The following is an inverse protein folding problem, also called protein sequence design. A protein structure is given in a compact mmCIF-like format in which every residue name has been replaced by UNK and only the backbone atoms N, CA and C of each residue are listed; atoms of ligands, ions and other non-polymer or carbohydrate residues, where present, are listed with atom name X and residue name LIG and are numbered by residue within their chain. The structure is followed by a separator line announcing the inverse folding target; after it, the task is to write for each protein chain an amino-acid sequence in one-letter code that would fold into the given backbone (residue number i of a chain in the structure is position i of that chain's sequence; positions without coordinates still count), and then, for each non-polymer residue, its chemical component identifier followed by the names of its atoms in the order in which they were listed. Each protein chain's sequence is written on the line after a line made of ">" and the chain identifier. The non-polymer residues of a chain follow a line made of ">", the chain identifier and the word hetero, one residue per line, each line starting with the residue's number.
data_IF_196829575672
#
_entry.id   IF_196829575672
#
_cell.length_a   1.000
_cell.length_b   1.000
_cell.length_c   1.000
_cell.angle_alpha   90.00
_cell.angle_beta   90.00
_cell.angle_gamma   90.00
#
_symmetry.space_group_name_H-M   'P 1'
#
loop_
_entity.id
_entity.type
_entity.pdbx_description
1 polymer ?
#
# COMPACT_ATOMS: atom_id res chain seq x y z
N UNK A 1 -3.11 7.04 -0.78
CA UNK A 1 -2.47 6.39 0.17
C UNK A 1 -1.07 6.11 0.52
N UNK A 2 -0.47 7.00 0.08
CA UNK A 2 1.38 7.48 0.64
C UNK A 2 0.86 8.29 2.03
N UNK A 3 0.25 9.16 1.59
CA UNK A 3 -0.06 10.74 2.68
C UNK A 3 -0.66 9.97 3.58
N UNK A 4 -1.38 9.36 3.48
CA UNK A 4 -2.62 8.65 4.51
C UNK A 4 -1.61 7.97 5.53
N UNK A 5 -1.06 7.06 5.04
CA UNK A 5 -0.26 6.36 5.62
C UNK A 5 1.06 6.98 6.56
N UNK A 6 1.52 7.82 5.86
CA UNK A 6 2.40 8.79 6.48
C UNK A 6 2.40 9.74 7.51
N UNK A 7 0.80 9.64 7.36
CA UNK A 7 0.04 10.88 8.46
C UNK A 7 0.10 9.67 9.53
N UNK A 8 -0.69 8.48 9.53
CA UNK A 8 -0.68 7.68 10.85
C UNK A 8 0.30 6.60 11.03
N UNK A 9 1.41 6.82 10.44
CA UNK A 9 2.54 6.15 11.16
C UNK A 9 3.47 7.57 11.72
N UNK A 10 3.41 8.80 11.52
CA UNK A 10 3.82 9.54 12.14
C UNK A 10 3.03 9.63 14.13
N UNK A 11 1.87 9.67 13.47
CA UNK A 11 1.40 9.18 15.28
C UNK A 11 1.18 8.37 15.52
N UNK A 12 1.82 7.15 14.87
CA UNK A 12 1.99 5.80 16.06
C UNK A 12 3.09 5.85 16.79
N UNK A 13 4.38 6.20 15.77
CA UNK A 13 5.61 6.33 16.05
C UNK A 13 6.12 6.90 17.61
N UNK A 14 4.89 8.12 17.94
CA UNK A 14 4.80 9.22 18.71
C UNK A 14 4.07 8.80 20.13
N UNK A 15 3.44 7.36 20.02
CA UNK A 15 2.21 7.44 21.28
C UNK A 15 2.97 7.32 22.82
N UNK A 16 2.18 8.02 23.58
CA UNK A 16 2.82 8.27 25.22
C UNK A 16 3.84 9.17 25.10
N UNK A 17 4.30 9.77 23.61
CA UNK A 17 5.73 11.05 23.37
C UNK A 17 4.54 12.40 23.53
N UNK A 18 5.98 13.21 23.85
CA UNK A 18 5.25 15.08 23.31
C UNK A 18 6.48 15.43 22.39
N UNK A 19 5.55 15.56 21.16
CA UNK A 19 6.76 15.75 19.62
C UNK A 19 7.04 16.59 19.77
N UNK A 20 6.57 17.98 20.60
CA UNK A 20 7.27 19.50 21.20
C UNK A 20 8.81 19.66 21.88
N UNK A 21 8.86 18.19 22.67
CA UNK A 21 10.00 17.66 23.13
C UNK A 21 11.12 16.99 22.26
N UNK A 22 10.83 16.85 21.18
CA UNK A 22 11.69 15.99 20.23
C UNK A 22 12.26 16.92 19.38
N UNK A 23 13.36 16.84 18.79
CA UNK A 23 14.00 17.41 17.36
C UNK A 23 13.30 16.45 16.44
N UNK A 24 13.09 16.95 15.01
CA UNK A 24 12.53 16.50 14.05
C UNK A 24 13.99 16.05 13.16
N UNK A 25 14.27 14.88 12.93
CA UNK A 25 14.93 14.70 11.83
C UNK A 25 14.87 13.64 10.90
N UNK A 26 13.68 13.99 10.28
CA UNK A 26 12.81 13.42 9.29
C UNK A 26 13.85 13.71 7.50
N UNK A 27 14.69 14.25 8.11
CA UNK A 27 15.85 15.41 6.66
C UNK A 27 17.19 13.93 6.38
N UNK A 28 16.76 12.92 7.62
CA UNK A 28 18.09 12.04 7.57
C UNK A 28 17.29 10.18 6.82
N UNK A 29 16.10 10.53 6.56
CA UNK A 29 15.42 9.13 6.43
C UNK A 29 15.55 9.40 4.52
N UNK A 30 16.10 8.73 4.25
CA UNK A 30 16.38 8.71 2.71
C UNK A 30 15.02 8.33 1.96
N UNK A 31 14.98 9.15 0.84
CA UNK A 31 13.94 9.06 -0.15
C UNK A 31 13.28 7.91 -0.74
N UNK A 32 12.18 7.63 -0.68
CA UNK A 32 11.46 6.63 -1.06
C UNK A 32 11.65 6.43 -2.69
N UNK A 33 11.96 4.88 -3.28
CA UNK A 33 11.52 4.42 -4.01
C UNK A 33 10.46 4.85 -4.84
N UNK A 34 10.48 5.56 -6.40
CA UNK A 34 9.10 5.44 -6.69
C UNK A 34 8.27 4.68 -7.03
N UNK A 35 7.07 4.57 -6.85
CA UNK A 35 5.60 3.53 -7.16
C UNK A 35 5.66 3.00 -8.83
N UNK A 36 5.55 2.06 -9.40
CA UNK A 36 5.51 1.63 -10.58
C UNK A 36 4.76 0.61 -10.68
N UNK A 37 3.69 0.69 -11.70
CA UNK A 37 2.63 0.15 -11.81
C UNK A 37 1.23 0.67 -11.56
N UNK A 38 0.02 0.10 -11.67
CA UNK A 38 -1.15 0.69 -11.78
C UNK A 38 -1.60 -0.65 -10.66
N UNK A 39 -2.77 -0.39 -9.99
CA UNK A 39 -3.68 -1.22 -9.72
C UNK A 39 -4.72 -2.31 -10.81
N UNK A 40 -3.99 -3.78 -10.66
CA UNK A 40 -4.65 -4.74 -11.83
C UNK A 40 -5.22 -6.01 -11.09
N UNK A 41 -5.95 -7.02 -11.23
CA UNK A 41 -6.36 -8.07 -11.07
C UNK A 41 -5.20 -8.92 -11.17
N UNK A 42 -5.26 -10.00 -10.43
CA UNK A 42 -3.99 -10.97 -10.81
C UNK A 42 -4.29 -12.11 -11.81
N UNK A 43 -3.28 -12.48 -12.54
CA UNK A 43 -3.72 -13.64 -13.76
C UNK A 43 -4.78 -14.52 -13.34
N UNK A 44 -5.50 -15.14 -14.16
CA UNK A 44 -6.74 -16.04 -13.88
C UNK A 44 -7.71 -15.68 -13.07
N UNK A 45 -7.34 -14.45 -12.43
CA UNK A 45 -8.68 -13.50 -11.84
C UNK A 45 -9.47 -12.80 -12.50
N UNK A 46 -10.86 -12.37 -12.33
CA UNK A 46 -12.40 -11.55 -13.10
C UNK A 46 -12.53 -10.69 -12.29
N UNK A 47 -13.30 -9.51 -12.10
CA UNK A 47 -14.03 -8.87 -11.83
C UNK A 47 -15.41 -9.50 -10.70
N UNK A 48 -15.85 -10.42 -11.80
CA UNK A 48 -16.91 -11.48 -10.66
C UNK A 48 -15.88 -12.10 -9.60
N UNK A 49 -14.68 -12.18 -9.43
CA UNK A 49 -13.52 -12.83 -8.24
C UNK A 49 -13.91 -11.66 -6.97
N UNK A 50 -14.44 -10.23 -7.29
CA UNK A 50 -14.39 -9.50 -6.04
C UNK A 50 -15.64 -9.46 -5.19
N UNK A 51 -15.38 -9.05 -3.91
CA UNK A 51 -16.59 -9.46 -2.85
C UNK A 51 -16.72 -7.95 -2.59
N UNK A 52 -17.53 -7.13 -3.44
CA UNK A 52 -17.32 -5.56 -2.76
C UNK A 52 -17.97 -5.51 -1.26
N UNK A 53 -17.48 -4.80 -0.93
CA UNK A 53 -18.47 -4.57 0.73
C UNK A 53 -18.61 -3.01 0.99
N UNK A 54 -18.04 -2.04 0.06
CA UNK A 54 -18.43 -0.32 0.04
C UNK A 54 -20.07 -0.16 -0.26
N UNK A 55 -21.12 -0.11 0.43
CA UNK A 55 -22.30 0.07 0.08
C UNK A 55 -22.78 1.61 -1.28
N UNK A 56 -22.26 2.29 -0.77
CA UNK A 56 -21.80 3.82 -1.33
C UNK A 56 -20.94 3.71 -2.68
N UNK A 57 -20.75 3.03 -2.76
CA UNK A 57 -19.48 3.13 -3.82
C UNK A 57 -18.96 2.19 -4.60
N UNK A 58 -19.10 1.82 -5.99
CA UNK A 58 -18.59 0.59 -6.87
C UNK A 58 -17.17 0.82 -6.40
N UNK A 59 -16.84 -0.44 -7.01
CA UNK A 59 -15.23 -1.26 -6.88
C UNK A 59 -14.71 -0.54 -8.23
N UNK A 60 -13.58 -0.38 -8.21
CA UNK A 60 -12.89 0.65 -9.68
C UNK A 60 -12.93 -0.61 -10.76
N UNK A 61 -13.13 -0.36 -11.84
CA UNK A 61 -12.91 -1.37 -12.91
C UNK A 61 -11.81 -1.49 -13.40
N UNK A 62 -10.97 -2.68 -13.73
CA UNK A 62 -9.52 -3.52 -13.61
C UNK A 62 -9.11 -4.15 -14.75
N UNK A 63 -8.16 -4.33 -14.97
CA UNK A 63 -7.85 -5.71 -15.81
C UNK A 63 -7.23 -6.19 -15.13
N UNK A 64 -7.15 -7.51 -15.69
CA UNK A 64 -6.31 -8.50 -15.04
C UNK A 64 -4.94 -8.95 -15.72
N UNK A 65 -4.00 -9.12 -15.35
CA UNK A 65 -3.01 -9.52 -16.04
C UNK A 65 -3.03 -10.59 -16.74
N UNK A 66 -2.03 -11.02 -17.59
CA UNK A 66 -2.33 -12.05 -18.76
C UNK A 66 -1.55 -12.60 -18.53
N UNK A 67 -2.11 -14.12 -18.95
CA UNK A 67 -1.42 -15.34 -18.57
C UNK A 67 -2.07 -16.46 -17.28
N UNK A 68 -1.31 -17.95 -17.15
CA UNK A 68 -1.31 -18.37 -16.11
C UNK A 68 -1.76 -18.01 -14.42
N UNK A 69 -1.98 -18.07 -14.03
CA UNK A 69 -1.73 -17.40 -12.46
C UNK A 69 -0.53 -18.52 -11.86
N UNK A 70 0.37 -17.51 -11.07
CA UNK A 70 1.92 -18.09 -10.42
C UNK A 70 1.74 -17.86 -9.16
N UNK A 71 2.46 -18.63 -8.76
CA UNK A 71 2.98 -18.51 -7.18
C UNK A 71 3.77 -16.88 -6.87
N UNK A 72 2.75 -16.11 -5.95
CA UNK A 72 4.06 -15.23 -5.36
C UNK A 72 5.56 -16.03 -4.84
N UNK A 73 6.26 -15.14 -5.39
CA UNK A 73 7.74 -14.95 -4.80
C UNK A 73 8.41 -15.15 -3.44
N UNK A 74 9.07 -16.06 -2.69
CA UNK A 74 9.43 -16.13 -1.16
C UNK A 74 9.79 -14.72 -1.06
N UNK A 75 9.86 -13.91 -0.29
CA UNK A 75 10.65 -12.79 0.28
C UNK A 75 12.62 -12.91 0.17
N UNK A 76 12.98 -12.05 -0.29
CA UNK A 76 14.24 -12.29 -0.54
C UNK A 76 15.05 -12.41 0.60
N UNK A 77 16.36 -13.37 1.02
CA UNK A 77 16.99 -13.13 2.29
C UNK A 77 18.00 -11.75 2.73
N UNK A 78 17.66 -11.68 3.46
CA UNK A 78 18.86 -10.07 4.11
C UNK A 78 20.00 -10.69 3.71
#
# INVERSE_FOLDING_TARGET
>A
MQAEFRAAMAKMAVIGQNTAKMIDCSDTIPVPKPVVGKPHLPAGKTMNDIEQACASAAFPTLTADPGPQTSVPAVPPS
#
